data_IF_532586584430
#
_entry.id   IF_532586584430
#
_cell.length_a   1.000
_cell.length_b   1.000
_cell.length_c   1.000
_cell.angle_alpha   90.00
_cell.angle_beta   90.00
_cell.angle_gamma   90.00
#
_symmetry.space_group_name_H-M   'P 1'
#
loop_
_entity.id
_entity.type
_entity.pdbx_description
1 polymer ?
#
# COMPACT_ATOMS: atom_id res chain seq x y z
N UNK A 1 0.56 25.54 -29.97
CA UNK A 1 -0.66 26.14 -31.00
C UNK A 1 -2.53 25.31 -30.20
N UNK A 2 -2.39 24.46 -29.95
CA UNK A 2 -3.82 24.01 -29.47
C UNK A 2 -4.07 24.72 -28.13
N UNK A 3 -2.70 24.92 -27.13
CA UNK A 3 -3.26 25.30 -26.00
C UNK A 3 -3.86 26.76 -25.79
N UNK A 4 -3.57 27.74 -27.31
CA UNK A 4 -4.54 28.81 -27.70
C UNK A 4 -5.48 28.82 -27.93
N UNK A 5 -5.94 27.98 -28.41
CA UNK A 5 -7.57 27.56 -29.04
C UNK A 5 -8.46 27.35 -27.91
N UNK A 6 -7.58 26.73 -26.77
CA UNK A 6 -8.23 26.27 -26.05
C UNK A 6 -8.80 27.27 -24.52
N UNK A 7 -7.64 28.33 -24.74
CA UNK A 7 -7.64 29.77 -24.18
C UNK A 7 -8.67 30.64 -24.28
N UNK A 8 -8.95 31.17 -25.83
CA UNK A 8 -9.83 31.14 -26.54
C UNK A 8 -11.41 30.96 -26.48
N UNK A 9 -11.52 29.42 -26.61
CA UNK A 9 -12.38 28.64 -26.25
C UNK A 9 -13.25 29.29 -24.67
N UNK A 10 -12.42 29.12 -23.32
CA UNK A 10 -12.79 29.80 -22.33
C UNK A 10 -13.71 30.85 -22.43
N UNK A 11 -12.47 31.81 -23.08
CA UNK A 11 -13.31 33.33 -23.16
C UNK A 11 -14.46 33.39 -23.74
N UNK A 12 -14.43 32.63 -24.99
CA UNK A 12 -15.81 32.49 -25.64
C UNK A 12 -17.16 32.02 -25.02
N UNK A 13 -16.77 30.70 -24.36
CA UNK A 13 -17.74 30.46 -23.34
C UNK A 13 -18.29 31.27 -22.28
N UNK A 14 -16.95 32.06 -21.84
CA UNK A 14 -17.05 32.88 -20.74
C UNK A 14 -18.45 34.21 -20.72
N UNK A 15 -18.16 34.36 -22.65
CA UNK A 15 -18.70 35.49 -22.62
C UNK A 15 -20.09 34.67 -23.39
N UNK A 16 -20.68 33.37 -23.90
CA UNK A 16 -21.61 33.10 -24.10
C UNK A 16 -22.75 32.55 -23.43
N UNK A 17 -22.14 31.87 -21.45
CA UNK A 17 -22.99 31.42 -20.46
C UNK A 17 -23.69 32.74 -20.00
N UNK A 18 -22.95 34.38 -20.36
CA UNK A 18 -24.01 35.52 -20.32
C UNK A 18 -25.58 35.73 -20.99
N UNK A 19 -25.77 34.80 -22.05
CA UNK A 19 -26.76 34.41 -22.91
C UNK A 19 -27.42 33.37 -22.34
N UNK A 20 -27.12 32.69 -22.52
CA UNK A 20 -27.16 30.99 -22.33
C UNK A 20 -26.90 30.18 -21.17
N UNK A 21 -26.72 29.80 -20.10
CA UNK A 21 -26.35 29.66 -19.04
C UNK A 21 -26.16 27.76 -19.36
N UNK A 22 -26.96 27.20 -19.05
CA UNK A 22 -27.63 25.97 -19.31
C UNK A 22 -26.70 24.48 -19.33
N UNK A 23 -26.35 24.71 -20.61
CA UNK A 23 -25.52 23.37 -21.77
C UNK A 23 -24.06 24.46 -21.77
N UNK A 24 -23.60 25.26 -21.65
CA UNK A 24 -21.87 25.74 -22.24
C UNK A 24 -21.25 25.38 -21.03
N UNK A 25 -21.67 25.17 -19.93
CA UNK A 25 -20.73 24.88 -18.58
C UNK A 25 -19.85 24.10 -19.10
N UNK A 26 -20.25 22.80 -19.38
CA UNK A 26 -19.91 21.59 -19.79
C UNK A 26 -18.22 22.03 -20.71
N UNK A 27 -18.68 22.73 -21.87
CA UNK A 27 -17.81 22.70 -23.21
C UNK A 27 -16.63 23.73 -22.29
N UNK A 28 -17.22 24.97 -21.54
CA UNK A 28 -15.91 25.72 -20.58
C UNK A 28 -15.20 24.72 -20.07
N UNK A 29 -15.92 23.46 -19.39
CA UNK A 29 -14.75 22.91 -18.02
C UNK A 29 -14.13 21.95 -19.24
N UNK A 30 -14.73 21.07 -19.60
CA UNK A 30 -13.73 20.57 -21.23
C UNK A 30 -12.58 21.52 -21.78
N UNK A 31 -12.56 22.89 -22.09
CA UNK A 31 -11.77 23.50 -22.17
C UNK A 31 -10.67 23.64 -21.03
N UNK A 32 -11.54 24.23 -19.77
CA UNK A 32 -10.11 24.07 -18.50
C UNK A 32 -9.50 22.90 -18.25
N UNK A 33 -9.95 21.54 -18.81
CA UNK A 33 -9.35 20.15 -18.23
C UNK A 33 -8.57 20.12 -19.43
N UNK A 34 -8.25 20.48 -20.92
CA UNK A 34 -6.97 20.67 -21.67
C UNK A 34 -5.86 22.18 -21.14
N UNK A 35 -6.30 23.14 -20.57
CA UNK A 35 -5.46 23.68 -19.97
C UNK A 35 -4.97 23.39 -18.35
N UNK A 36 -5.38 22.00 -18.19
CA UNK A 36 -5.02 21.60 -16.50
C UNK A 36 -5.51 22.62 -15.48
N UNK A 37 -6.44 23.28 -15.89
CA UNK A 37 -6.55 24.08 -14.76
C UNK A 37 -7.92 23.35 -14.09
N UNK A 38 -7.96 21.88 -13.31
CA UNK A 38 -8.86 21.75 -12.35
C UNK A 38 -9.70 21.68 -12.09
N UNK A 39 -9.04 23.10 -10.72
CA UNK A 39 -10.05 23.76 -9.97
C UNK A 39 -11.17 24.70 -11.44
N UNK A 40 -10.80 25.55 -11.61
CA UNK A 40 -12.24 25.75 -13.09
C UNK A 40 -12.66 24.88 -13.31
N UNK A 41 -12.38 23.87 -14.01
CA UNK A 41 -12.84 22.56 -14.64
C UNK A 41 -14.19 22.01 -13.78
N UNK A 42 -13.27 21.63 -11.87
CA UNK A 42 -14.50 21.36 -11.30
C UNK A 42 -15.81 22.21 -10.66
N UNK A 43 -15.37 23.71 -11.14
CA UNK A 43 -16.68 24.21 -10.40
C UNK A 43 -17.42 24.34 -11.65
N UNK A 44 -16.89 24.07 -13.00
CA UNK A 44 -17.90 24.32 -14.19
C UNK A 44 -19.02 23.03 -13.79
N UNK A 45 -18.47 22.19 -14.00
CA UNK A 45 -18.94 20.80 -13.60
C UNK A 45 -19.82 20.60 -12.18
N UNK A 46 -19.76 21.18 -11.40
CA UNK A 46 -20.23 21.50 -10.46
C UNK A 46 -21.77 22.10 -10.68
N UNK A 47 -21.64 23.54 -11.34
CA UNK A 47 -22.92 24.22 -11.60
C UNK A 47 -23.54 23.34 -12.78
N UNK A 48 -22.88 22.59 -13.68
CA UNK A 48 -23.70 21.64 -14.37
C UNK A 48 -24.45 20.63 -14.09
N UNK A 49 -23.82 20.04 -12.53
CA UNK A 49 -24.48 18.97 -11.73
C UNK A 49 -25.79 19.60 -11.09
N UNK A 50 -25.32 20.54 -10.91
CA UNK A 50 -27.20 21.57 -10.10
C UNK A 50 -28.29 21.13 -11.71
N UNK A 51 -27.98 21.13 -12.74
CA UNK A 51 -28.99 21.44 -14.06
C UNK A 51 -29.15 19.96 -14.32
N UNK A 52 -28.47 19.21 -14.19
CA UNK A 52 -28.57 17.74 -14.63
C UNK A 52 -27.18 17.09 -13.65
N UNK A 53 -28.00 15.85 -12.88
CA UNK A 53 -27.19 15.48 -11.69
C UNK A 53 -26.15 14.27 -12.06
N UNK A 54 -26.93 13.14 -12.72
CA UNK A 54 -26.44 11.57 -13.07
C UNK A 54 -25.25 12.01 -14.21
N UNK A 55 -25.59 12.36 -14.81
CA UNK A 55 -24.11 12.20 -15.88
C UNK A 55 -22.80 13.18 -15.50
N UNK A 56 -22.77 13.97 -14.60
CA UNK A 56 -21.74 14.74 -14.19
C UNK A 56 -21.05 14.07 -12.95
N UNK A 57 -21.83 13.02 -12.14
CA UNK A 57 -21.72 13.03 -11.52
C UNK A 57 -19.73 11.86 -11.52
N UNK A 58 -20.07 11.50 -12.56
CA UNK A 58 -18.93 9.95 -13.46
C UNK A 58 -18.16 11.20 -13.60
N UNK A 59 -17.98 12.04 -14.31
CA UNK A 59 -16.95 13.09 -15.05
C UNK A 59 -16.00 13.58 -14.06
N UNK A 60 -17.02 14.19 -12.88
CA UNK A 60 -16.33 14.58 -11.60
C UNK A 60 -15.33 13.86 -10.82
N UNK A 61 -15.90 12.66 -10.58
CA UNK A 61 -14.99 11.75 -9.85
C UNK A 61 -13.53 11.29 -11.12
N UNK A 62 -13.97 11.23 -12.13
CA UNK A 62 -12.46 11.19 -13.48
C UNK A 62 -11.56 12.84 -13.15
N UNK A 63 -12.19 13.85 -13.39
CA UNK A 63 -11.53 15.41 -12.50
C UNK A 63 -10.62 15.24 -11.66
N UNK A 64 -11.59 14.92 -10.43
CA UNK A 64 -10.80 14.79 -9.12
C UNK A 64 -9.52 13.95 -9.50
N UNK A 65 -9.62 12.43 -9.88
CA UNK A 65 -8.92 11.86 -10.76
C UNK A 65 -7.68 12.08 -11.28
N UNK A 66 -8.15 13.01 -12.30
CA UNK A 66 -6.84 13.58 -12.77
C UNK A 66 -5.99 14.61 -12.20
N UNK A 67 -6.48 15.57 -11.53
CA UNK A 67 -5.87 16.46 -10.62
C UNK A 67 -4.94 16.29 -9.00
N UNK A 68 -5.23 14.43 -8.98
CA UNK A 68 -4.78 13.73 -8.06
C UNK A 68 -3.37 13.40 -9.05
N UNK A 69 -3.75 12.71 -10.27
CA UNK A 69 -2.06 12.66 -10.83
C UNK A 69 -1.24 13.65 -11.21
N UNK A 70 -1.78 14.70 -11.65
CA UNK A 70 -0.92 16.02 -11.77
C UNK A 70 -0.51 16.63 -10.17
N UNK A 71 -1.41 16.41 -9.65
CA UNK A 71 -0.51 16.62 -7.62
C UNK A 71 0.55 15.15 -7.71
N UNK A 72 0.00 14.52 -7.52
CA UNK A 72 1.31 13.18 -7.31
C UNK A 72 2.69 13.35 -8.44
N UNK A 73 2.43 14.42 -9.78
CA UNK A 73 3.83 13.84 -10.76
C UNK A 73 4.16 15.06 -10.07
N UNK A 74 3.72 15.95 -9.18
CA UNK A 74 4.61 17.44 -8.74
C UNK A 74 4.80 17.24 -7.32
N UNK A 75 4.76 15.72 -6.86
CA UNK A 75 4.92 15.18 -5.42
C UNK A 75 4.19 16.07 -4.00
N UNK A 76 3.17 16.74 -4.54
CA UNK A 76 2.29 17.42 -3.55
C UNK A 76 1.30 15.74 -2.93
N UNK A 77 1.72 14.91 -2.05
CA UNK A 77 1.07 13.84 -1.86
C UNK A 77 -0.44 13.94 -1.02
N UNK A 78 -0.13 15.02 -0.03
CA UNK A 78 -1.49 15.20 1.04
C UNK A 78 -2.53 15.78 0.02
N UNK A 79 -2.66 16.95 -1.08
CA UNK A 79 -3.15 17.53 -1.66
C UNK A 79 -3.74 16.55 -2.61
N UNK A 80 -2.66 15.38 -3.32
CA UNK A 80 -3.36 14.57 -4.51
C UNK A 80 -3.94 13.38 -3.86
N UNK A 81 -3.94 12.82 -1.96
CA UNK A 81 -4.80 12.17 -1.20
C UNK A 81 -6.24 12.32 -1.22
N UNK A 82 -6.41 13.88 -1.03
CA UNK A 82 -7.49 14.46 -0.78
C UNK A 82 -8.09 13.87 -2.02
N UNK A 83 -7.73 14.69 -3.75
CA UNK A 83 -8.42 14.44 -4.44
C UNK A 83 -8.60 12.74 -4.83
N UNK A 84 -7.40 12.10 -4.96
CA UNK A 84 -8.11 10.93 -4.57
C UNK A 84 -9.30 10.15 -4.28
N UNK A 85 -9.59 10.61 -2.98
CA UNK A 85 -10.57 10.64 -1.72
C UNK A 85 -11.96 10.67 -2.39
N UNK A 86 -11.27 11.56 -2.75
CA UNK A 86 -13.18 13.00 -3.13
C UNK A 86 -13.29 12.39 -4.59
N UNK A 87 -12.85 11.98 -5.21
CA UNK A 87 -12.58 10.56 -6.81
C UNK A 87 -13.37 9.15 -6.46
N UNK A 88 -12.94 8.79 -4.66
CA UNK A 88 -13.35 7.57 -4.51
C UNK A 88 -14.84 7.63 -3.96
N UNK A 89 -14.99 8.54 -3.03
CA UNK A 89 -16.75 9.22 -2.57
C UNK A 89 -17.78 9.39 -3.77
N UNK A 90 -17.20 9.63 -4.96
CA UNK A 90 -18.38 10.25 -6.05
C UNK A 90 -18.23 9.75 -6.79
N UNK A 91 -17.45 8.26 -7.03
CA UNK A 91 -18.13 6.89 -7.65
C UNK A 91 -20.02 6.79 -8.07
N UNK A 92 -20.36 6.18 -9.40
CA UNK A 92 -21.56 5.65 -9.23
C UNK A 92 -21.77 4.46 -8.93
N UNK A 93 -22.27 3.64 -8.45
CA UNK A 93 -23.33 2.46 -7.64
C UNK A 93 -22.89 1.58 -9.12
N UNK A 94 -23.25 1.94 -10.07
CA UNK A 94 -23.65 0.88 -11.24
C UNK A 94 -22.54 0.98 -12.14
N UNK A 95 -21.35 1.70 -11.96
CA UNK A 95 -19.25 1.25 -12.42
C UNK A 95 -19.09 0.10 -11.97
N UNK A 96 -19.85 -1.64 -13.04
CA UNK A 96 -18.98 -2.50 -13.27
C UNK A 96 -17.48 -3.02 -12.51
N UNK A 97 -17.72 -3.75 -11.64
CA UNK A 97 -16.51 -4.50 -11.06
C UNK A 97 -15.92 -3.79 -10.08
N UNK A 98 -15.95 -4.11 -8.80
CA UNK A 98 -15.10 -4.02 -7.62
C UNK A 98 -13.46 -3.82 -7.79
N UNK A 99 -13.05 -4.52 -9.63
CA UNK A 99 -11.75 -4.84 -9.57
C UNK A 99 -11.47 -3.42 -10.17
N UNK A 100 -12.36 -3.10 -11.15
CA UNK A 100 -11.49 -0.85 -11.82
C UNK A 100 -11.60 0.00 -10.71
N UNK A 101 -12.23 -0.64 -9.62
CA UNK A 101 -12.23 0.49 -8.38
C UNK A 101 -11.15 0.18 -7.50
N UNK A 102 -10.55 -0.86 -7.56
CA UNK A 102 -9.13 -0.99 -6.77
C UNK A 102 -7.58 -0.46 -7.59
N UNK A 103 -7.99 -0.49 -8.76
CA UNK A 103 -7.24 0.11 -9.56
C UNK A 103 -6.85 1.64 -9.89
N UNK A 104 -8.24 2.23 -10.34
CA UNK A 104 -8.34 3.47 -10.28
C UNK A 104 -7.79 4.62 -9.70
N UNK A 105 -8.62 4.63 -8.35
CA UNK A 105 -8.49 5.45 -7.35
C UNK A 105 -7.69 5.36 -5.94
N UNK A 106 -7.43 3.76 -5.83
CA UNK A 106 -6.82 2.96 -4.64
C UNK A 106 -5.69 2.95 -4.27
N UNK A 107 -5.34 2.22 -5.70
CA UNK A 107 -3.60 2.43 -5.92
C UNK A 107 -3.10 3.46 -5.82
N UNK A 108 -3.25 4.96 -6.55
CA UNK A 108 -2.69 6.12 -6.50
C UNK A 108 -2.30 6.94 -4.86
N UNK A 109 -4.01 6.26 -4.29
CA UNK A 109 -3.98 7.28 -2.65
C UNK A 109 -2.89 5.86 -1.88
N UNK A 110 -2.46 4.49 -2.13
CA UNK A 110 -1.49 3.82 -1.95
C UNK A 110 -0.07 4.35 -1.94
N UNK A 111 0.09 4.55 -3.58
CA UNK A 111 1.69 5.07 -3.71
C UNK A 111 1.72 6.39 -2.79
N UNK A 112 0.65 7.39 -3.08
CA UNK A 112 0.59 8.70 -2.36
C UNK A 112 0.89 8.13 -1.10
N UNK A 113 0.69 7.91 -0.01
CA UNK A 113 0.77 7.31 1.49
C UNK A 113 2.11 6.56 1.70
N UNK A 114 2.69 6.09 0.61
CA UNK A 114 3.74 5.38 1.08
C UNK A 114 5.06 5.90 0.97
N UNK A 115 4.52 7.19 0.03
CA UNK A 115 5.51 8.04 -0.75
C UNK A 115 5.59 9.37 0.82
N UNK A 116 4.66 9.43 1.45
CA UNK A 116 4.99 10.38 2.05
C UNK A 116 5.13 10.00 3.85
N UNK A 117 4.92 8.84 3.36
CA UNK A 117 5.67 7.90 4.48
C UNK A 117 4.50 7.74 5.99
N UNK A 118 3.53 7.76 5.61
CA UNK A 118 2.22 6.96 5.96
C UNK A 118 2.32 5.57 5.88
N UNK A 119 3.08 4.68 6.23
CA UNK A 119 3.10 3.25 6.18
C UNK A 119 1.81 2.72 6.99
N UNK A 120 1.32 3.32 8.44
CA UNK A 120 0.27 3.10 9.20
C UNK A 120 -0.74 3.16 8.26
N UNK A 121 -1.14 4.21 8.64
CA UNK A 121 -2.70 4.55 6.75
C UNK A 121 -2.39 3.80 5.80
N UNK A 122 -1.34 3.11 5.35
CA UNK A 122 -1.51 2.50 3.98
C UNK A 122 -1.68 1.36 4.31
N UNK A 123 -0.89 0.32 5.54
CA UNK A 123 -1.42 -0.51 5.66
C UNK A 123 -2.91 -0.74 6.18
N UNK A 124 -3.61 0.14 7.37
CA UNK A 124 -5.41 0.12 7.17
C UNK A 124 -5.99 0.19 6.26
N UNK A 125 -5.64 0.94 5.23
CA UNK A 125 -5.89 1.08 3.96
C UNK A 125 -6.32 -0.57 3.12
N UNK A 126 -5.11 -1.04 2.77
CA UNK A 126 -5.10 -2.46 1.87
C UNK A 126 -5.82 -3.36 3.21
N UNK A 127 -6.03 -3.13 4.43
CA UNK A 127 -6.51 -4.25 4.96
C UNK A 127 -7.92 -4.29 4.75
N UNK A 128 -8.16 -2.62 4.91
CA UNK A 128 -9.76 -2.47 4.56
C UNK A 128 -10.46 -2.89 3.19
N UNK A 129 -9.49 -2.76 1.82
CA UNK A 129 -9.31 -3.71 0.74
C UNK A 129 -9.95 -5.03 1.05
N UNK A 130 -9.10 -5.74 1.60
CA UNK A 130 -8.90 -7.03 2.08
C UNK A 130 -10.41 -7.64 2.48
N UNK A 131 -10.68 -6.88 2.89
CA UNK A 131 -12.36 -6.98 3.74
C UNK A 131 -13.30 -6.57 3.04
N UNK A 132 -12.96 -5.92 1.95
CA UNK A 132 -14.38 -6.04 0.54
C UNK A 132 -14.20 -6.89 -0.34
N UNK A 133 -13.78 -8.33 -0.01
CA UNK A 133 -14.21 -9.36 -0.53
C UNK A 133 -12.88 -9.81 -1.98
N UNK A 134 -12.07 -9.12 -2.07
CA UNK A 134 -11.12 -9.08 -3.36
C UNK A 134 -9.94 -9.66 -2.70
N UNK A 135 -9.42 -10.99 -2.60
CA UNK A 135 -8.29 -11.50 -2.48
C UNK A 135 -7.42 -11.90 -3.64
N UNK A 136 -6.83 -11.05 -3.68
CA UNK A 136 -5.69 -10.93 -4.85
C UNK A 136 -4.03 -11.23 -4.46
N UNK A 137 -3.46 -12.16 -4.90
CA UNK A 137 -1.56 -12.48 -4.64
C UNK A 137 -1.24 -11.53 -4.45
N UNK A 138 -1.56 -10.28 -5.64
CA UNK A 138 -0.81 -8.92 -5.20
C UNK A 138 -1.47 -8.08 -4.05
N UNK A 139 -2.22 -8.20 -3.59
CA UNK A 139 -3.00 -7.23 -2.04
C UNK A 139 -2.16 -8.36 -1.08
N UNK A 140 -1.61 -9.27 -1.08
CA UNK A 140 -1.09 -9.89 0.13
C UNK A 140 0.31 -9.74 -0.48
N UNK A 141 1.17 -9.58 -1.36
CA UNK A 141 2.54 -8.37 -1.73
C UNK A 141 2.56 -7.71 -1.31
N UNK A 142 1.29 -6.50 -1.78
CA UNK A 142 1.43 -5.37 -1.04
C UNK A 142 1.45 -4.95 0.26
N UNK A 143 0.37 -5.85 1.17
CA UNK A 143 0.84 -5.73 2.46
C UNK A 143 2.22 -6.43 3.26
N UNK A 144 2.36 -7.37 2.38
CA UNK A 144 3.69 -7.72 2.93
C UNK A 144 5.26 -7.22 2.49
N UNK A 145 5.07 -5.97 1.71
CA UNK A 145 6.46 -4.92 1.31
C UNK A 145 5.93 -3.85 2.63
N UNK A 146 4.65 -3.48 2.94
CA UNK A 146 4.41 -2.43 4.31
C UNK A 146 5.17 -3.37 5.31
N UNK A 147 4.39 -4.59 5.88
CA UNK A 147 5.31 -4.70 6.94
C UNK A 147 6.48 -4.86 6.95
N UNK A 148 7.39 -4.85 5.81
CA UNK A 148 8.55 -5.46 6.27
C UNK A 148 9.47 -3.79 6.30
N UNK A 149 8.69 -2.31 5.51
CA UNK A 149 8.82 -1.25 6.17
C UNK A 149 8.10 -0.98 7.56
N UNK A 150 7.60 -1.20 7.71
CA UNK A 150 7.36 -0.61 8.95
C UNK A 150 8.01 -1.70 10.25
N UNK A 151 9.09 -2.30 9.91
CA UNK A 151 10.05 -3.49 11.29
C UNK A 151 9.24 -4.11 12.36
N UNK A 152 8.15 -3.67 12.22
CA UNK A 152 7.71 -4.38 13.87
C UNK A 152 6.80 -5.78 13.15
N UNK A 153 6.38 -6.14 12.48
CA UNK A 153 6.04 -7.48 12.32
C UNK A 153 6.14 -8.24 10.98
N UNK A 154 7.24 -8.75 11.19
CA UNK A 154 8.08 -9.45 10.36
C UNK A 154 7.77 -11.03 10.01
N UNK A 155 6.72 -11.68 10.88
CA UNK A 155 6.16 -13.01 11.28
C UNK A 155 4.99 -12.51 9.73
N UNK A 156 4.22 -11.17 9.86
CA UNK A 156 3.36 -11.22 9.36
C UNK A 156 3.39 -11.01 7.95
N UNK A 157 4.41 -10.48 7.73
CA UNK A 157 5.21 -10.37 6.66
C UNK A 157 5.40 -11.85 5.42
N UNK A 158 5.73 -12.87 6.31
CA UNK A 158 6.24 -14.14 5.75
C UNK A 158 5.11 -14.54 5.93
N UNK A 159 3.97 -14.72 6.78
CA UNK A 159 2.44 -15.08 6.28
C UNK A 159 2.21 -14.79 5.10
N UNK A 160 1.87 -13.74 5.00
CA UNK A 160 1.12 -12.84 3.68
C UNK A 160 1.94 -13.14 1.86
N UNK A 161 3.14 -13.09 1.71
CA UNK A 161 4.23 -13.67 0.96
C UNK A 161 3.73 -15.32 0.51
N UNK A 162 3.25 -16.48 1.92
CA UNK A 162 3.09 -17.07 1.56
C UNK A 162 1.19 -17.21 1.13
N UNK A 163 0.94 -16.61 1.57
CA UNK A 163 -0.43 -16.81 1.24
C UNK A 163 -0.65 -16.09 -0.08
N UNK A 164 -0.02 -15.14 -0.72
CA UNK A 164 0.51 -14.98 -1.91
C UNK A 164 0.56 -15.53 -2.80
N UNK A 165 1.87 -16.95 -2.48
CA UNK A 165 2.38 -17.80 -3.48
C UNK A 165 1.32 -19.44 -3.15
N UNK A 166 0.60 -18.60 -2.09
CA UNK A 166 -0.73 -20.23 -2.09
C UNK A 166 -1.76 -20.20 -3.35
N UNK A 167 -1.77 -18.82 -3.47
CA UNK A 167 -3.19 -18.08 -4.51
C UNK A 167 -2.53 -17.84 -5.88
N UNK A 168 -0.98 -17.68 -5.89
CA UNK A 168 -0.74 -17.53 -7.41
C UNK A 168 0.92 -18.18 -7.11
N UNK A 169 1.17 -19.71 -7.42
CA UNK A 169 2.48 -20.05 -7.17
C UNK A 169 3.77 -19.44 -7.96
N UNK A 170 3.14 -18.85 -9.47
CA UNK A 170 4.21 -18.65 -10.40
C UNK A 170 4.32 -16.59 -10.08
N UNK A 171 3.71 -16.18 -8.81
CA UNK A 171 4.31 -14.72 -8.61
C UNK A 171 5.58 -14.26 -8.38
N UNK A 172 6.12 -13.89 -9.52
CA UNK A 172 7.74 -13.57 -9.47
C UNK A 172 8.23 -12.81 -8.22
N UNK A 173 7.46 -11.93 -7.38
CA UNK A 173 7.44 -11.11 -6.70
C UNK A 173 7.52 -11.33 -5.05
N UNK A 174 6.30 -12.71 -4.93
CA UNK A 174 5.94 -12.76 -3.68
C UNK A 174 7.46 -13.89 -3.71
N UNK A 175 8.20 -14.88 -4.95
CA UNK A 175 9.07 -15.35 -4.43
C UNK A 175 10.54 -15.31 -4.53
N UNK A 176 10.80 -13.64 -4.87
CA UNK A 176 11.74 -12.52 -4.91
C UNK A 176 11.75 -12.73 -3.14
N UNK A 177 10.10 -11.57 -2.69
CA UNK A 177 10.51 -11.08 -1.17
C UNK A 177 10.79 -12.51 -0.31
N UNK A 178 10.44 -13.86 -0.62
CA UNK A 178 10.46 -15.37 0.26
C UNK A 178 12.03 -15.18 0.21
N UNK A 179 12.45 -15.38 -0.98
CA UNK A 179 14.42 -15.77 -0.99
C UNK A 179 14.93 -14.73 -0.24
N UNK A 180 14.53 -13.03 -0.02
CA UNK A 180 14.69 -12.33 0.67
C UNK A 180 15.02 -12.57 2.14
N UNK A 181 13.89 -13.11 2.60
CA UNK A 181 13.31 -13.45 4.01
C UNK A 181 13.96 -14.50 4.44
N UNK A 182 14.54 -15.76 3.24
CA UNK A 182 15.31 -16.77 3.67
C UNK A 182 16.27 -16.10 4.07
N UNK A 183 17.29 -15.82 3.06
CA UNK A 183 18.91 -15.06 3.45
C UNK A 183 18.67 -14.41 4.64
N UNK A 184 18.10 -13.74 4.84
CA UNK A 184 17.79 -12.25 6.12
C UNK A 184 18.07 -13.67 7.43
N UNK A 185 17.45 -14.60 7.21
CA UNK A 185 16.85 -15.67 8.49
C UNK A 185 18.38 -16.24 8.73
N UNK A 186 19.14 -16.52 7.34
CA UNK A 186 20.66 -17.42 7.79
C UNK A 186 21.51 -16.91 7.90
N UNK A 187 21.26 -15.15 7.92
CA UNK A 187 22.26 -14.24 8.15
C UNK A 187 21.95 -14.08 9.47
N UNK A 188 21.01 -14.02 9.98
CA UNK A 188 20.54 -13.86 11.35
C UNK A 188 20.76 -15.09 12.64
N UNK A 189 20.95 -16.38 11.82
CA UNK A 189 21.61 -17.49 12.18
C UNK A 189 22.79 -17.86 12.54
N UNK A 190 23.37 -17.33 11.42
CA UNK A 190 24.96 -16.91 11.60
C UNK A 190 25.44 -16.28 12.56
N UNK A 191 24.93 -15.12 12.53
CA UNK A 191 25.31 -14.27 13.73
C UNK A 191 25.12 -14.68 14.96
N UNK A 192 23.81 -15.65 15.00
CA UNK A 192 23.62 -16.30 16.83
C UNK A 192 24.51 -17.48 17.03
N UNK A 193 24.99 -17.48 16.05
CA UNK A 193 26.27 -18.95 16.07
C UNK A 193 27.67 -18.05 16.81
N UNK A 194 28.15 -17.09 15.94
CA UNK A 194 28.72 -15.93 16.12
C UNK A 194 28.79 -15.42 17.72
N UNK A 195 27.65 -15.19 18.07
CA UNK A 195 27.27 -14.44 19.17
C UNK A 195 27.87 -15.53 20.61
N UNK A 196 26.58 -16.51 20.50
CA UNK A 196 26.34 -17.59 21.09
C UNK A 196 28.39 -18.53 21.57
N UNK A 197 29.73 -18.22 20.54
CA UNK A 197 30.63 -18.50 20.94
C UNK A 197 31.05 -17.78 21.55
N UNK A 198 31.06 -16.41 21.44
CA UNK A 198 31.85 -15.42 22.29
C UNK A 198 31.04 -15.28 23.96
N UNK A 199 30.01 -16.17 23.74
CA UNK A 199 29.42 -16.36 25.30
C UNK A 199 28.27 -15.05 25.75
N UNK A 200 28.12 -14.08 24.82
CA UNK A 200 26.64 -13.27 24.40
C UNK A 200 25.70 -13.83 24.13
N UNK A 201 25.15 -15.00 25.27
CA UNK A 201 23.87 -15.44 25.00
C UNK A 201 22.64 -14.62 24.91
N UNK A 202 22.41 -13.45 25.57
CA UNK A 202 21.00 -12.53 25.54
C UNK A 202 21.02 -12.24 23.33
N UNK A 203 22.76 -11.59 23.17
CA UNK A 203 22.66 -11.27 22.05
C UNK A 203 22.07 -12.34 21.03
N UNK A 204 22.94 -13.70 21.13
CA UNK A 204 22.06 -14.96 20.57
C UNK A 204 20.98 -15.04 20.27
N UNK A 205 20.22 -15.13 21.33
CA UNK A 205 18.43 -15.46 21.64
C UNK A 205 18.14 -14.18 20.48
N UNK A 206 18.32 -12.95 20.25
CA UNK A 206 18.19 -11.75 20.00
C UNK A 206 17.63 -12.28 18.42
N UNK A 207 19.40 -12.69 18.10
CA UNK A 207 19.09 -13.20 16.72
C UNK A 207 18.46 -14.21 16.26
N UNK A 208 18.65 -15.50 16.95
CA UNK A 208 17.38 -16.83 16.70
C UNK A 208 16.10 -16.16 16.63
N UNK A 209 15.60 -15.23 17.50
CA UNK A 209 14.07 -14.61 17.45
C UNK A 209 13.49 -13.66 16.14
N UNK A 210 15.56 -13.29 16.08
CA UNK A 210 14.80 -12.34 14.53
C UNK A 210 15.07 -13.42 13.19
N UNK A 211 15.78 -14.65 13.07
CA UNK A 211 15.22 -15.94 12.31
C UNK A 211 14.02 -16.25 12.34
N UNK A 212 13.68 -16.49 13.12
CA UNK A 212 12.49 -17.39 13.30
C UNK A 212 11.29 -16.08 12.82
N UNK A 213 11.34 -14.68 12.99
CA UNK A 213 10.51 -13.95 12.76
C UNK A 213 10.00 -13.62 10.87
N UNK A 214 11.33 -14.06 10.54
CA UNK A 214 11.78 -14.25 9.53
C UNK A 214 11.11 -15.33 8.45
N UNK A 215 11.39 -16.83 9.03
CA UNK A 215 11.10 -17.69 8.32
C UNK A 215 10.86 -18.66 9.13
N UNK A 216 9.77 -18.44 9.73
CA UNK A 216 9.46 -19.59 11.10
C UNK A 216 9.41 -21.18 10.99
N UNK A 217 9.12 -21.71 9.32
CA UNK A 217 8.97 -22.81 8.90
C UNK A 217 10.32 -23.68 8.47
N UNK A 218 11.22 -23.03 8.06
CA UNK A 218 12.67 -23.20 7.76
C UNK A 218 13.57 -23.15 8.90
N UNK A 219 13.31 -22.36 9.45
CA UNK A 219 14.15 -22.17 11.14
C UNK A 219 13.98 -23.26 12.42
N UNK A 220 13.57 -24.37 11.49
CA UNK A 220 13.40 -25.17 12.70
C UNK A 220 14.19 -25.03 14.20
N UNK A 221 13.43 -25.67 15.04
CA UNK A 221 14.16 -24.76 16.30
C UNK A 221 14.99 -25.73 17.05
N UNK A 222 15.33 -27.10 16.43
CA UNK A 222 16.11 -27.91 16.21
C UNK A 222 17.67 -27.83 15.95
N UNK A 223 17.53 -26.73 15.22
CA UNK A 223 18.78 -26.12 14.05
C UNK A 223 19.50 -25.28 15.05
N UNK A 224 18.60 -24.85 15.39
CA UNK A 224 19.29 -23.54 17.07
C UNK A 224 19.40 -24.60 18.40
N UNK A 225 19.08 -25.47 18.45
CA UNK A 225 19.01 -26.32 19.62
C UNK A 225 20.65 -26.92 19.85
N UNK A 226 21.51 -26.89 18.92
CA UNK A 226 22.97 -27.09 18.95
C UNK A 226 23.91 -26.00 18.93
N UNK A 227 23.26 -24.33 19.05
CA UNK A 227 23.72 -23.53 19.00
C UNK A 227 23.73 -23.52 20.53
N UNK A 228 22.98 -24.01 21.50
CA UNK A 228 22.81 -22.83 22.93
C UNK A 228 22.63 -24.73 23.69
N UNK A 229 22.46 -25.41 23.68
CA UNK A 229 22.84 -26.64 24.40
C UNK A 229 24.18 -27.31 24.78
N UNK A 230 25.31 -26.70 24.07
CA UNK A 230 26.51 -27.20 24.42
C UNK A 230 27.03 -25.85 26.32
N UNK A 231 26.01 -24.79 25.47
CA UNK A 231 25.89 -23.61 26.88
C UNK A 231 25.55 -24.22 28.37
N UNK A 232 24.14 -25.04 27.75
CA UNK A 232 23.24 -25.47 28.76
C UNK A 232 24.07 -26.08 30.07
N UNK A 233 25.11 -26.71 29.48
CA UNK A 233 25.75 -28.16 30.60
C UNK A 233 26.75 -27.33 31.20
N UNK A 234 27.64 -25.92 31.32
CA UNK A 234 28.00 -25.20 32.08
C UNK A 234 27.57 -24.74 33.47
N UNK A 235 26.23 -24.52 33.14
CA UNK A 235 25.50 -23.71 33.84
C UNK A 235 24.22 -24.16 34.66
N UNK A 236 24.63 -25.46 35.12
CA UNK A 236 23.30 -26.50 35.37
C UNK A 236 23.15 -26.18 36.56
N UNK A 237 23.32 -24.89 37.42
CA UNK A 237 22.61 -24.92 38.78
C UNK A 237 21.24 -23.54 38.93
N UNK A 238 21.08 -22.74 37.60
CA UNK A 238 20.20 -22.13 37.39
C UNK A 238 19.21 -22.51 36.94
N UNK A 239 17.92 -22.87 38.38
CA UNK A 239 16.55 -23.58 37.76
C UNK A 239 15.25 -22.74 36.66
N UNK A 240 15.62 -21.85 36.33
CA UNK A 240 14.66 -21.19 35.80
C UNK A 240 15.19 -21.12 34.01
N UNK A 241 16.44 -21.32 33.64
CA UNK A 241 16.12 -21.78 32.11
C UNK A 241 15.43 -22.88 31.49
N UNK A 242 15.16 -23.86 32.30
CA UNK A 242 14.72 -24.72 31.38
C UNK A 242 13.19 -24.88 31.17
N UNK A 243 12.68 -23.73 31.70
CA UNK A 243 10.90 -23.50 31.25
C UNK A 243 10.51 -22.48 30.20
N UNK A 244 11.41 -21.90 30.02
CA UNK A 244 11.06 -21.32 28.82
C UNK A 244 11.43 -21.64 27.12
N UNK A 245 12.40 -22.37 27.38
CA UNK A 245 12.50 -23.13 26.11
C UNK A 245 11.40 -24.34 25.64
N UNK A 246 11.07 -25.02 26.66
CA UNK A 246 10.24 -25.90 26.63
C UNK A 246 8.91 -25.49 26.26
N UNK A 247 8.18 -24.37 26.88
CA UNK A 247 7.07 -23.86 26.45
C UNK A 247 6.71 -23.37 25.35
N UNK A 248 7.70 -23.43 24.35
CA UNK A 248 7.60 -23.11 22.94
C UNK A 248 7.44 -24.47 21.66
N UNK A 249 7.41 -25.55 22.84
CA UNK A 249 7.47 -26.73 21.86
C UNK A 249 5.89 -27.33 22.02
N UNK A 250 5.42 -27.19 22.40
CA UNK A 250 3.73 -27.65 22.55
C UNK A 250 3.02 -26.42 21.99
#
# INVERSE_FOLDING_TARGET
METFQYERAVICFSKAITLQPDQLYVGQAEAYLQLCDFQSALVCYRKASVLEPRPYRDRLAVIFYLQGQHLLDRCHFAEALEAFSQAAQLKPEDSLSHQDLYCWCLCPSLVCLTAAGHHTEALQLVNDWMASDSLTSDLYVLRARLHKRLHQVRAACYQDVRSALALNPSCPEAGALLQQLRRAAERARQKAVDRAVVGQLPEALCMINVALDNCPRDAQPEKFIYIIWPFKTQHLEDSCFVVFVVSFIK
#
